data_IF_155778380572
#
_entry.id   IF_155778380572
#
_cell.length_a   1.000
_cell.length_b   1.000
_cell.length_c   1.000
_cell.angle_alpha   90.00
_cell.angle_beta   90.00
_cell.angle_gamma   90.00
#
_symmetry.space_group_name_H-M   'P 1'
#
loop_
_entity.id
_entity.type
_entity.pdbx_description
1 polymer ?
#
# COMPACT_ATOMS: atom_id res chain seq x y z
N UNK A 1 5.40 41.60 2.22
CA UNK A 1 5.98 40.51 0.70
C UNK A 1 5.02 39.71 0.88
N UNK A 2 3.00 39.45 0.07
CA UNK A 2 2.42 39.03 0.24
C UNK A 2 3.38 38.15 -1.08
N UNK A 3 2.93 36.73 -0.69
CA UNK A 3 3.30 35.79 -2.00
C UNK A 3 1.98 35.54 -2.86
N UNK A 4 2.48 35.77 -3.90
CA UNK A 4 1.74 35.79 -5.05
C UNK A 4 1.28 34.24 -5.31
N UNK A 5 0.28 33.92 -4.80
CA UNK A 5 -0.04 32.18 -5.44
C UNK A 5 -0.26 32.41 -6.61
N UNK A 6 0.04 31.47 -7.48
CA UNK A 6 0.20 31.05 -8.97
C UNK A 6 -1.21 31.28 -9.42
N UNK A 7 -1.52 32.21 -10.49
CA UNK A 7 -2.86 32.63 -10.90
C UNK A 7 -3.82 30.89 -12.07
N UNK A 8 -3.56 30.18 -11.31
CA UNK A 8 -4.39 28.83 -11.70
C UNK A 8 -5.22 28.80 -10.39
N UNK A 9 -5.69 29.87 -9.82
CA UNK A 9 -6.67 29.37 -8.93
C UNK A 9 -7.85 29.61 -9.55
N UNK A 10 -8.72 28.42 -9.57
CA UNK A 10 -10.43 28.61 -9.71
C UNK A 10 -10.83 29.84 -8.68
N UNK A 11 -11.42 30.37 -9.75
CA UNK A 11 -12.63 31.64 -8.97
C UNK A 11 -13.67 30.84 -8.25
N UNK A 12 -13.65 31.45 -7.03
CA UNK A 12 -15.01 30.82 -6.16
C UNK A 12 -16.68 31.05 -6.69
N UNK A 13 -16.93 32.08 -7.85
CA UNK A 13 -18.08 31.50 -8.61
C UNK A 13 -17.84 30.30 -9.78
N UNK A 14 -17.10 30.34 -10.19
CA UNK A 14 -17.28 29.38 -11.00
C UNK A 14 -17.07 28.21 -10.33
N UNK A 15 -16.66 27.67 -9.22
CA UNK A 15 -16.85 26.63 -7.75
C UNK A 15 -18.27 26.54 -7.47
N UNK A 16 -19.18 27.33 -7.75
CA UNK A 16 -20.36 27.99 -6.56
C UNK A 16 -20.77 27.24 -8.03
N UNK A 17 -20.94 27.37 -9.40
CA UNK A 17 -21.56 27.21 -10.48
C UNK A 17 -21.43 25.81 -10.81
N UNK A 18 -20.46 25.47 -10.01
CA UNK A 18 -20.00 23.73 -10.68
C UNK A 18 -21.00 22.57 -9.73
N UNK A 19 -20.52 23.32 -8.33
CA UNK A 19 -21.28 22.65 -7.46
C UNK A 19 -22.62 22.57 -7.61
N UNK A 20 -23.62 23.55 -7.93
CA UNK A 20 -24.46 24.00 -7.84
C UNK A 20 -25.02 23.38 -8.97
N UNK A 21 -24.37 23.15 -10.59
CA UNK A 21 -25.23 22.27 -11.10
C UNK A 21 -24.76 20.77 -11.40
N UNK A 22 -23.54 20.08 -10.31
CA UNK A 22 -23.38 18.83 -10.33
C UNK A 22 -24.76 17.96 -9.21
N UNK A 23 -24.53 19.12 -8.33
CA UNK A 23 -25.94 18.63 -7.53
C UNK A 23 -27.40 18.85 -7.95
N UNK A 24 -27.47 19.05 -9.17
CA UNK A 24 -28.65 19.83 -9.87
C UNK A 24 -28.81 18.49 -10.91
N UNK A 25 -29.72 19.00 -12.19
CA UNK A 25 -29.89 17.69 -12.81
C UNK A 25 -29.28 17.09 -13.94
N UNK A 26 -28.29 17.84 -13.89
CA UNK A 26 -26.72 17.38 -14.81
C UNK A 26 -26.57 15.79 -13.98
N UNK A 27 -26.44 15.65 -12.90
CA UNK A 27 -26.54 13.88 -12.23
C UNK A 27 -27.12 12.98 -12.86
N UNK A 28 -28.27 13.30 -13.14
CA UNK A 28 -29.47 12.41 -13.91
C UNK A 28 -29.41 12.05 -14.99
N UNK A 29 -28.75 13.11 -15.89
CA UNK A 29 -28.47 13.10 -17.38
C UNK A 29 -27.35 12.21 -17.79
N UNK A 30 -26.01 12.47 -16.26
CA UNK A 30 -25.00 11.22 -16.54
C UNK A 30 -25.18 10.26 -17.30
N UNK A 31 -23.91 9.84 -18.51
CA UNK A 31 -23.90 8.46 -18.84
C UNK A 31 -23.90 7.36 -17.47
N UNK A 32 -24.61 6.68 -17.82
CA UNK A 32 -24.73 4.95 -16.82
C UNK A 32 -24.09 4.41 -16.78
N UNK A 33 -23.35 4.45 -17.69
CA UNK A 33 -22.60 3.47 -18.81
C UNK A 33 -21.10 4.16 -18.71
N UNK A 34 -19.70 3.55 -18.25
CA UNK A 34 -18.70 4.20 -18.58
C UNK A 34 -18.74 4.89 -20.10
N UNK A 35 -18.25 5.28 -20.53
CA UNK A 35 -17.51 5.94 -21.85
C UNK A 35 -16.75 4.72 -22.47
N UNK A 36 -16.92 4.32 -23.79
CA UNK A 36 -16.22 3.51 -24.84
C UNK A 36 -14.43 4.05 -24.39
N UNK A 37 -14.07 5.32 -24.05
CA UNK A 37 -12.72 5.58 -23.98
C UNK A 37 -12.24 4.70 -22.47
N UNK A 38 -13.05 4.86 -21.43
CA UNK A 38 -13.27 4.68 -20.00
C UNK A 38 -12.71 2.68 -20.34
N UNK A 39 -13.88 2.18 -20.88
CA UNK A 39 -13.67 0.90 -20.79
C UNK A 39 -12.27 0.18 -21.30
N UNK A 40 -11.84 1.16 -22.72
CA UNK A 40 -10.64 0.46 -23.40
C UNK A 40 -9.18 0.74 -22.22
N UNK A 41 -9.75 1.59 -21.48
CA UNK A 41 -8.39 2.01 -21.02
C UNK A 41 -8.50 1.03 -19.32
N UNK A 42 -9.67 0.61 -19.15
CA UNK A 42 -9.62 -0.16 -18.11
C UNK A 42 -9.01 -1.39 -18.68
N UNK A 43 -9.50 -2.36 -19.74
CA UNK A 43 -8.86 -2.99 -20.72
C UNK A 43 -7.21 -2.93 -20.76
N UNK A 44 -6.90 -2.13 -20.69
CA UNK A 44 -5.24 -1.74 -21.03
C UNK A 44 -4.56 -1.87 -19.61
N UNK A 45 -5.40 -1.69 -18.88
CA UNK A 45 -4.79 -1.27 -17.33
C UNK A 45 -4.45 -2.85 -16.77
N UNK A 46 -5.60 -3.43 -17.59
CA UNK A 46 -6.28 -5.01 -16.57
C UNK A 46 -4.42 -5.91 -17.65
N UNK A 47 -4.58 -5.71 -18.89
CA UNK A 47 -3.67 -6.06 -19.33
C UNK A 47 -2.33 -5.81 -18.81
N UNK A 48 -1.85 -4.65 -18.39
CA UNK A 48 -0.62 -4.48 -18.03
C UNK A 48 -0.27 -5.19 -16.32
N UNK A 49 -1.61 -5.09 -15.44
CA UNK A 49 -1.64 -5.84 -14.16
C UNK A 49 -0.92 -7.03 -14.02
N UNK A 50 -2.13 -7.91 -15.63
CA UNK A 50 -1.52 -9.85 -15.58
C UNK A 50 -0.52 -9.92 -16.33
N UNK A 51 0.26 -9.04 -16.76
CA UNK A 51 1.56 -8.74 -17.34
C UNK A 51 2.68 -8.09 -16.03
N UNK A 52 2.60 -7.94 -15.48
CA UNK A 52 3.39 -7.22 -14.37
C UNK A 52 3.40 -8.63 -13.13
N UNK A 53 1.85 -9.33 -13.08
CA UNK A 53 1.28 -10.36 -12.10
C UNK A 53 2.38 -11.65 -12.85
N UNK A 54 2.44 -11.82 -14.01
CA UNK A 54 2.90 -13.17 -14.61
C UNK A 54 4.44 -12.64 -14.21
N UNK A 55 5.26 -11.72 -14.91
CA UNK A 55 6.70 -11.35 -14.35
C UNK A 55 6.75 -11.77 -12.53
N UNK A 56 6.28 -11.38 -11.82
CA UNK A 56 6.35 -11.63 -10.29
C UNK A 56 5.85 -12.83 -10.04
N UNK A 57 5.35 -13.82 -10.79
CA UNK A 57 5.29 -15.12 -10.29
C UNK A 57 6.53 -16.20 -11.05
N UNK A 58 7.08 -16.29 -11.95
CA UNK A 58 8.24 -16.16 -12.22
C UNK A 58 9.77 -15.92 -11.53
N UNK A 59 9.54 -15.04 -10.84
CA UNK A 59 10.73 -14.34 -9.81
C UNK A 59 10.42 -15.46 -8.58
N UNK A 60 8.66 -15.12 -8.37
CA UNK A 60 8.30 -16.19 -7.09
C UNK A 60 8.91 -17.53 -6.53
N UNK A 61 9.47 -18.27 -8.29
CA UNK A 61 9.69 -19.49 -8.34
C UNK A 61 11.85 -19.45 -7.78
N UNK A 62 12.08 -18.07 -7.54
CA UNK A 62 13.75 -17.68 -7.02
C UNK A 62 13.89 -17.57 -5.71
N UNK A 63 12.82 -18.19 -4.79
CA UNK A 63 12.74 -17.74 -3.69
C UNK A 63 12.95 -16.68 -3.01
N UNK A 64 12.63 -15.14 -3.79
CA UNK A 64 12.91 -13.98 -3.57
C UNK A 64 11.21 -13.75 -3.14
N UNK A 65 10.79 -13.08 -1.85
CA UNK A 65 9.87 -12.90 -0.60
C UNK A 65 8.65 -11.92 -1.97
N UNK A 66 7.46 -12.58 -1.40
CA UNK A 66 6.06 -12.12 -2.62
C UNK A 66 5.93 -10.69 -2.27
N UNK A 67 4.73 -10.42 -2.88
CA UNK A 67 5.08 -9.25 -4.09
C UNK A 67 4.74 -8.26 -3.75
N UNK A 68 5.61 -7.04 -4.72
CA UNK A 68 4.56 -6.02 -4.79
C UNK A 68 3.19 -5.96 -5.88
N UNK A 69 2.47 -6.66 -4.95
CA UNK A 69 1.14 -6.07 -5.61
C UNK A 69 1.52 -4.59 -6.23
N UNK A 70 0.84 -4.23 -7.41
CA UNK A 70 0.92 -2.94 -7.48
C UNK A 70 -0.16 -1.72 -6.45
N UNK A 71 0.85 -1.35 -5.87
CA UNK A 71 0.49 -0.57 -4.52
C UNK A 71 -0.26 0.63 -5.60
N UNK A 72 -1.96 0.11 -4.94
CA UNK A 72 -2.72 1.57 -5.58
C UNK A 72 -1.70 3.18 -5.21
N UNK A 73 -1.41 3.56 -5.77
CA UNK A 73 -1.15 4.92 -6.10
C UNK A 73 -1.19 5.76 -5.19
N UNK A 74 -0.52 6.28 -4.26
CA UNK A 74 -0.56 6.99 -3.15
C UNK A 74 -1.84 7.96 -2.90
N UNK A 75 -2.53 8.32 -3.80
CA UNK A 75 -3.72 8.72 -4.05
C UNK A 75 -5.01 7.83 -3.85
N UNK A 76 -5.21 6.41 -3.83
CA UNK A 76 -5.67 5.89 -3.93
C UNK A 76 -5.87 5.11 -2.49
N UNK A 77 -4.89 4.80 -1.35
CA UNK A 77 -4.20 4.64 -0.21
C UNK A 77 -5.63 4.92 0.59
N UNK A 78 -6.17 6.23 0.47
CA UNK A 78 -7.43 6.19 1.51
C UNK A 78 -8.26 5.15 1.17
N UNK A 79 -8.60 4.53 0.19
CA UNK A 79 -9.77 3.38 0.13
C UNK A 79 -8.96 2.17 0.71
N UNK A 80 -7.31 1.87 0.54
CA UNK A 80 -7.45 0.75 0.76
C UNK A 80 -7.21 0.42 2.57
N UNK A 81 -7.02 1.38 3.39
CA UNK A 81 -6.41 1.40 4.85
C UNK A 81 -7.76 0.33 5.41
N UNK A 82 -8.73 -0.17 5.07
CA UNK A 82 -9.72 -0.95 5.62
C UNK A 82 -9.40 -2.86 5.31
N UNK A 83 -8.04 -2.76 4.71
CA UNK A 83 -8.29 -4.44 4.35
C UNK A 83 -6.56 -4.42 4.31
N UNK A 84 -6.24 -5.53 5.29
CA UNK A 84 -5.20 -6.29 5.45
C UNK A 84 -4.15 -5.76 6.19
N UNK A 85 -4.05 -6.08 7.58
CA UNK A 85 -3.14 -5.86 8.91
C UNK A 85 -2.00 -7.08 8.24
N UNK A 86 -1.01 -6.87 7.60
CA UNK A 86 -0.22 -8.25 7.18
C UNK A 86 -0.11 -8.63 8.73
N UNK A 87 -0.54 -10.18 8.95
CA UNK A 87 -0.45 -10.68 10.49
C UNK A 87 1.53 -10.82 10.44
N UNK A 88 1.74 -9.88 10.84
CA UNK A 88 3.27 -10.50 10.61
C UNK A 88 3.59 -11.43 11.84
N UNK A 89 3.72 -12.12 11.90
CA UNK A 89 4.26 -13.58 12.57
C UNK A 89 4.95 -12.94 13.85
N UNK A 90 5.12 -13.10 14.94
CA UNK A 90 5.28 -12.20 16.61
C UNK A 90 6.87 -13.07 16.83
N UNK A 91 7.00 -14.31 15.24
CA UNK A 91 8.16 -15.25 15.41
C UNK A 91 9.65 -14.60 15.71
N UNK A 92 9.94 -13.61 15.11
CA UNK A 92 11.19 -12.98 14.84
C UNK A 92 11.55 -11.91 16.38
N UNK A 93 10.45 -11.27 17.15
CA UNK A 93 10.64 -11.34 18.55
C UNK A 93 10.90 -11.95 19.30
N UNK A 94 10.42 -13.23 19.42
CA UNK A 94 10.58 -14.74 20.09
C UNK A 94 12.13 -15.08 20.44
N UNK A 95 12.16 -15.17 19.12
CA UNK A 95 13.74 -15.74 19.07
C UNK A 95 14.99 -14.62 19.72
N UNK A 96 15.07 -13.19 19.65
CA UNK A 96 15.39 -12.39 19.71
C UNK A 96 15.52 -12.22 21.68
N UNK A 97 14.51 -12.71 21.81
CA UNK A 97 14.14 -12.19 23.47
C UNK A 97 14.83 -13.77 24.13
N UNK A 98 14.92 -14.75 23.65
CA UNK A 98 15.84 -16.09 23.75
C UNK A 98 16.93 -15.99 23.96
N UNK A 99 17.58 -15.37 22.48
CA UNK A 99 19.16 -15.36 22.58
C UNK A 99 19.41 -14.47 23.87
N UNK A 100 18.75 -13.33 24.04
CA UNK A 100 19.17 -12.32 25.06
C UNK A 100 19.05 -12.98 26.05
N UNK A 101 18.22 -14.07 26.38
CA UNK A 101 18.11 -14.69 27.81
C UNK A 101 19.56 -15.28 28.37
N UNK A 102 19.81 -16.70 27.07
CA UNK A 102 21.01 -17.05 26.76
C UNK A 102 21.82 -16.23 27.01
N UNK A 103 22.44 -14.89 26.34
CA UNK A 103 23.65 -14.05 26.26
C UNK A 103 23.94 -13.87 28.09
N UNK A 104 22.53 -13.56 28.85
CA UNK A 104 22.37 -13.31 29.98
C UNK A 104 22.67 -14.32 30.81
N UNK A 105 22.44 -15.56 30.94
CA UNK A 105 22.82 -17.10 31.51
C UNK A 105 24.18 -16.84 31.58
N UNK A 106 24.49 -16.44 30.30
CA UNK A 106 26.51 -17.13 30.12
C UNK A 106 27.26 -15.81 30.47
N UNK A 107 26.66 -14.42 31.06
CA UNK A 107 27.20 -13.31 31.56
C UNK A 107 27.02 -13.54 33.09
N UNK A 108 25.92 -13.88 33.73
CA UNK A 108 25.87 -14.14 35.00
C UNK A 108 26.43 -15.41 35.62
N UNK A 109 26.52 -16.48 35.11
CA UNK A 109 26.95 -17.65 35.37
C UNK A 109 27.59 -18.48 34.63
N UNK A 110 28.78 -18.40 34.28
CA UNK A 110 29.99 -19.03 33.32
C UNK A 110 30.01 -20.20 34.30
N UNK A 111 30.57 -20.11 35.81
CA UNK A 111 30.92 -21.38 35.76
C UNK A 111 30.05 -22.69 36.29
N UNK A 112 28.32 -22.60 36.06
CA UNK A 112 27.35 -23.45 36.11
C UNK A 112 26.92 -23.72 34.21
N UNK A 113 27.91 -23.51 33.24
CA UNK A 113 27.39 -23.97 32.36
C UNK A 113 28.62 -24.49 31.52
N UNK A 114 29.65 -24.77 32.38
CA UNK A 114 30.86 -26.05 31.94
C UNK A 114 31.08 -26.97 32.23
N UNK A 115 30.07 -27.47 33.97
CA UNK A 115 30.43 -29.19 34.25
C UNK A 115 29.37 -30.08 33.17
N UNK A 116 28.68 -29.96 32.25
CA UNK A 116 28.29 -30.12 31.30
C UNK A 116 29.15 -30.65 30.14
N UNK A 117 30.27 -29.73 29.63
CA UNK A 117 31.38 -30.23 28.76
C UNK A 117 32.59 -31.30 29.32
N UNK A 118 32.79 -30.93 30.57
CA UNK A 118 33.76 -31.69 31.21
C UNK A 118 33.26 -32.70 32.21
#
# INVERSE_FOLDING_TARGET
>A
MSAELPESSIPDEAWERFQRESEGPARLAAPKEPSARARMVAERLRRADEEAARQQGRARGRGRKAPLRAEPDAWRAWQTRGTRRPRRSRVPGIAWVVVAVVVVLLVMNPQRTLWWLY
#
